data_IF_774027426475
#
_entry.id   IF_774027426475
#
_cell.length_a   1.000
_cell.length_b   1.000
_cell.length_c   1.000
_cell.angle_alpha   90.00
_cell.angle_beta   90.00
_cell.angle_gamma   90.00
#
_symmetry.space_group_name_H-M   'P 1'
#
loop_
_entity.id
_entity.type
_entity.pdbx_description
1 polymer ?
#
# COMPACT_ATOMS: atom_id res chain seq x y z
N UNK A 1 6.34 17.26 23.73
CA UNK A 1 7.23 17.78 22.67
C UNK A 1 7.25 16.42 21.59
N UNK A 2 6.06 15.92 20.68
CA UNK A 2 6.37 15.11 19.94
C UNK A 2 5.56 15.40 18.96
N UNK A 3 5.66 16.27 18.34
CA UNK A 3 4.75 17.12 17.37
C UNK A 3 4.93 17.43 15.97
N UNK A 4 6.23 16.91 15.36
CA UNK A 4 6.73 17.62 14.12
C UNK A 4 7.53 16.43 13.32
N UNK A 5 8.32 15.74 14.17
CA UNK A 5 9.32 15.03 13.78
C UNK A 5 8.90 13.47 13.45
N UNK A 6 7.56 12.80 14.18
CA UNK A 6 6.81 11.55 13.68
C UNK A 6 6.03 11.98 12.85
N UNK A 7 5.77 13.25 12.18
CA UNK A 7 4.82 13.01 10.75
C UNK A 7 6.08 13.04 9.56
N UNK A 8 6.92 13.57 9.46
CA UNK A 8 7.83 13.53 8.21
C UNK A 8 7.94 12.04 8.50
N UNK A 9 8.20 11.22 9.02
CA UNK A 9 8.35 10.00 9.32
C UNK A 9 7.62 8.72 8.68
N UNK A 10 6.15 9.07 8.62
CA UNK A 10 5.29 8.67 8.21
C UNK A 10 5.26 8.89 6.26
N UNK A 11 5.79 9.43 5.98
CA UNK A 11 5.57 10.02 4.49
C UNK A 11 6.61 9.32 3.56
N UNK A 12 6.01 8.33 2.77
CA UNK A 12 6.99 7.92 1.62
C UNK A 12 6.54 8.56 0.04
N UNK A 13 7.89 9.04 -0.53
CA UNK A 13 7.54 9.57 -1.85
C UNK A 13 8.04 7.96 -2.85
N UNK A 14 7.31 8.37 -4.04
CA UNK A 14 7.16 7.71 -4.94
C UNK A 14 8.65 7.02 -5.30
N UNK A 15 9.86 7.18 -5.58
CA UNK A 15 11.26 6.61 -5.88
C UNK A 15 11.17 5.65 -4.53
N UNK A 16 11.08 5.95 -3.33
CA UNK A 16 10.84 5.03 -2.35
C UNK A 16 10.36 3.72 -2.59
N UNK A 17 8.98 3.82 -2.85
CA UNK A 17 7.52 3.03 -3.31
C UNK A 17 8.56 1.69 -4.70
N UNK A 18 8.91 2.56 -5.44
CA UNK A 18 9.13 1.96 -6.66
C UNK A 18 11.05 1.26 -6.20
N UNK A 19 11.56 1.76 -5.12
CA UNK A 19 12.53 0.89 -4.59
C UNK A 19 12.37 -0.78 -3.90
N UNK A 20 11.63 -0.23 -3.29
CA UNK A 20 10.84 -1.06 -2.50
C UNK A 20 9.95 -1.98 -3.45
N UNK A 21 9.44 -2.00 -4.17
CA UNK A 21 8.87 -3.08 -5.33
C UNK A 21 10.17 -3.16 -6.50
N UNK A 22 11.01 -3.04 -6.72
CA UNK A 22 12.23 -3.26 -7.50
C UNK A 22 13.03 -4.54 -6.24
N UNK A 23 13.14 -4.17 -5.30
CA UNK A 23 13.64 -4.93 -4.42
C UNK A 23 13.09 -6.43 -4.02
N UNK A 24 11.13 -6.35 -4.06
CA UNK A 24 10.34 -7.34 -3.69
C UNK A 24 10.50 -8.41 -5.07
N UNK A 25 10.86 -7.66 -6.55
CA UNK A 25 10.62 -8.34 -7.74
C UNK A 25 12.03 -9.35 -7.62
N UNK A 26 12.86 -8.78 -7.09
CA UNK A 26 14.78 -9.26 -7.03
C UNK A 26 14.65 -9.96 -5.95
N UNK A 27 13.83 -10.50 -5.17
CA UNK A 27 14.07 -11.36 -3.85
C UNK A 27 14.80 -10.82 -2.93
N UNK A 28 15.04 -9.46 -3.18
CA UNK A 28 16.12 -8.78 -2.17
C UNK A 28 15.39 -9.08 -0.38
N UNK A 29 15.91 -9.58 0.21
CA UNK A 29 15.42 -9.64 1.82
C UNK A 29 15.67 -8.64 2.67
N UNK A 30 15.90 -7.61 2.17
CA UNK A 30 16.13 -6.23 2.94
C UNK A 30 14.36 -6.09 3.31
N UNK A 31 13.94 -6.39 2.23
CA UNK A 31 12.40 -5.97 1.95
C UNK A 31 11.34 -6.63 2.19
N UNK A 32 11.57 -8.37 2.67
CA UNK A 32 10.79 -9.42 3.48
C UNK A 32 9.73 -8.84 4.02
N UNK A 33 10.02 -8.08 5.03
CA UNK A 33 9.16 -7.75 6.16
C UNK A 33 8.17 -6.10 5.78
N UNK A 34 8.32 -5.72 4.50
CA UNK A 34 7.61 -4.67 4.33
C UNK A 34 6.21 -4.86 3.55
N UNK A 35 5.06 -4.71 3.73
CA UNK A 35 3.62 -4.96 3.31
C UNK A 35 3.25 -3.91 3.01
N UNK A 36 2.97 -3.63 0.76
CA UNK A 36 2.37 -2.11 0.02
C UNK A 36 1.27 -2.85 0.00
N UNK A 37 0.37 -2.19 0.86
CA UNK A 37 -1.37 -1.91 0.85
C UNK A 37 -2.09 -0.99 -0.16
N UNK A 38 -2.83 -1.73 -0.99
CA UNK A 38 -3.78 -0.91 -1.42
C UNK A 38 -5.04 -0.82 -1.00
N UNK A 39 -5.37 0.31 -0.35
CA UNK A 39 -6.66 0.33 0.28
C UNK A 39 -7.77 0.95 -0.18
N UNK A 40 -7.73 0.41 -1.77
CA UNK A 40 -9.14 1.13 -2.63
C UNK A 40 -10.13 -0.04 -2.64
N UNK A 41 -11.26 0.00 -3.03
CA UNK A 41 -12.21 -0.86 -3.63
C UNK A 41 -12.02 -1.59 -4.25
N UNK A 42 -12.72 -3.50 -4.47
CA UNK A 42 -12.05 -4.26 -5.36
C UNK A 42 -12.14 -4.20 -6.67
N UNK A 43 -13.36 -2.74 -6.87
CA UNK A 43 -13.45 -2.74 -7.97
C UNK A 43 -12.95 -1.70 -8.86
N UNK A 44 -12.21 -0.65 -8.06
CA UNK A 44 -11.26 0.37 -8.43
C UNK A 44 -9.92 -0.57 -9.21
N UNK A 45 -9.29 -1.36 -7.96
CA UNK A 45 -8.26 -2.55 -8.09
C UNK A 45 -8.14 -3.32 -9.56
N UNK A 46 -10.03 -3.53 -9.64
CA UNK A 46 -10.02 -4.66 -11.17
C UNK A 46 -10.01 -4.14 -12.13
N UNK A 47 -10.40 -2.88 -11.54
CA UNK A 47 -10.49 -1.46 -13.47
C UNK A 47 -8.73 -1.10 -13.40
N UNK A 48 -8.52 -0.95 -12.76
CA UNK A 48 -7.20 0.18 -12.99
C UNK A 48 -5.66 -0.74 -12.51
N UNK A 49 -5.76 -2.38 -12.11
CA UNK A 49 -4.71 -2.89 -11.41
C UNK A 49 -4.08 -2.05 -10.23
N UNK A 50 -2.92 -2.62 -10.18
CA UNK A 50 -2.68 -2.30 -8.26
C UNK A 50 -0.81 -2.22 -8.79
N UNK A 51 -0.08 -1.34 -8.19
CA UNK A 51 1.03 -1.26 -7.86
C UNK A 51 2.07 -2.93 -7.63
N UNK A 52 2.86 -2.71 -8.54
CA UNK A 52 3.43 -4.63 -8.18
C UNK A 52 3.96 -4.55 -7.10
N UNK A 53 3.49 -6.28 -6.64
CA UNK A 53 3.64 -6.63 -5.44
C UNK A 53 2.99 -5.99 -4.31
N UNK A 54 2.16 -5.56 -4.38
CA UNK A 54 0.53 -4.78 -3.78
C UNK A 54 -0.55 -5.46 -3.49
N UNK A 55 -0.50 -5.98 -2.05
CA UNK A 55 -2.17 -6.58 -1.81
C UNK A 55 -3.46 -5.44 -1.65
N UNK A 56 -4.45 -6.07 -1.57
CA UNK A 56 -5.31 -5.31 -1.78
C UNK A 56 -6.04 -5.56 -0.63
N UNK A 57 -6.30 -4.87 0.28
CA UNK A 57 -6.80 -4.99 1.82
C UNK A 57 -8.17 -3.72 1.27
N UNK A 58 -9.26 -3.24 1.43
CA UNK A 58 -10.20 -2.33 1.21
C UNK A 58 -10.21 -1.83 2.47
N UNK A 59 -10.49 -0.43 2.50
CA UNK A 59 -10.05 0.66 3.86
C UNK A 59 -11.33 0.11 4.74
N UNK A 60 -12.40 -0.52 4.25
CA UNK A 60 -13.63 -0.55 5.14
C UNK A 60 -13.29 -2.16 6.22
N UNK A 61 -12.47 -2.71 5.37
CA UNK A 61 -12.18 -3.98 5.91
C UNK A 61 -10.66 -4.05 7.00
N UNK A 62 -9.91 -3.07 6.54
CA UNK A 62 -8.75 -2.79 6.85
C UNK A 62 -8.40 -2.91 8.82
N UNK A 63 -9.23 -2.36 9.14
CA UNK A 63 -9.35 -2.32 10.66
C UNK A 63 -9.46 -3.90 11.46
N UNK A 64 -10.60 -4.69 10.63
CA UNK A 64 -10.82 -5.79 11.26
C UNK A 64 -9.88 -7.00 10.53
N UNK A 65 -9.32 -6.70 9.04
CA UNK A 65 -8.37 -7.68 8.89
C UNK A 65 -6.71 -7.32 9.75
N UNK A 66 -6.55 -6.30 9.71
CA UNK A 66 -5.00 -6.15 10.69
C UNK A 66 -5.54 -6.21 12.13
N UNK A 67 -6.42 -6.28 12.95
CA UNK A 67 -6.98 -7.26 14.39
C UNK A 67 -6.30 -7.82 14.96
N UNK A 68 -6.30 -7.93 15.95
CA UNK A 68 -5.63 -9.06 16.90
C UNK A 68 -6.57 -10.33 16.67
N UNK A 69 -8.07 -10.68 16.28
CA UNK A 69 -9.27 -11.45 16.11
C UNK A 69 -8.43 -12.26 14.96
N UNK A 70 -8.43 -11.70 14.07
CA UNK A 70 -7.81 -12.28 12.54
C UNK A 70 -6.70 -13.19 12.70
N UNK A 71 -6.79 -14.52 12.45
CA UNK A 71 -6.09 -15.75 12.70
C UNK A 71 -4.88 -15.67 11.93
N UNK A 72 -3.37 -15.57 11.50
CA UNK A 72 -2.31 -15.40 10.84
C UNK A 72 -2.49 -16.16 9.45
N UNK A 73 -2.93 -17.75 9.77
CA UNK A 73 -3.60 -18.64 8.70
C UNK A 73 -4.86 -18.08 7.81
N UNK A 74 -5.94 -17.17 8.51
CA UNK A 74 -7.06 -16.99 7.73
C UNK A 74 -6.86 -15.71 7.17
N UNK A 75 -5.97 -14.62 7.29
CA UNK A 75 -5.35 -13.48 7.19
C UNK A 75 -4.82 -14.30 5.54
N UNK A 76 -3.87 -15.02 5.77
CA UNK A 76 -2.90 -15.45 4.67
C UNK A 76 -4.07 -16.24 3.55
N UNK A 77 -4.81 -17.06 3.59
CA UNK A 77 -5.87 -17.48 3.22
C UNK A 77 -6.78 -16.61 2.42
N UNK A 78 -7.17 -15.64 3.21
CA UNK A 78 -8.33 -14.71 2.48
C UNK A 78 -7.24 -13.39 1.44
N UNK A 79 -6.13 -12.98 1.99
CA UNK A 79 -4.89 -12.00 1.20
C UNK A 79 -3.98 -12.46 0.13
N UNK A 80 -3.94 -13.84 0.68
CA UNK A 80 -2.73 -14.21 -0.02
C UNK A 80 -1.28 -13.85 0.12
N UNK A 81 -0.93 -13.59 1.45
CA UNK A 81 -0.17 -13.32 1.70
C UNK A 81 0.48 -13.34 3.53
N UNK A 82 1.60 -13.19 4.28
CA UNK A 82 1.57 -13.37 5.74
C UNK A 82 0.80 -12.39 6.30
N UNK A 83 -0.06 -12.27 7.50
CA UNK A 83 -0.49 -11.22 8.02
C UNK A 83 0.53 -10.21 8.93
N UNK A 84 0.74 -8.91 8.36
CA UNK A 84 1.73 -8.35 8.83
C UNK A 84 1.82 -7.96 10.77
N UNK A 85 2.55 -8.30 10.76
CA UNK A 85 3.33 -8.41 12.74
C UNK A 85 3.06 -6.81 13.12
N UNK A 86 2.49 -6.27 14.19
CA UNK A 86 2.97 -5.06 14.76
C UNK A 86 4.20 -4.78 15.30
N UNK A 87 5.16 -3.83 15.08
CA UNK A 87 6.58 -3.53 15.35
C UNK A 87 7.59 -4.51 15.11
N UNK A 88 7.18 -5.23 13.71
CA UNK A 88 7.87 -6.25 13.06
C UNK A 88 7.54 -5.65 11.58
N UNK A 89 6.65 -5.97 10.80
CA UNK A 89 6.35 -5.09 9.62
C UNK A 89 6.57 -4.02 9.48
N UNK A 90 6.97 -3.20 8.46
CA UNK A 90 6.53 -2.12 8.38
C UNK A 90 5.50 -2.17 6.67
N UNK A 91 4.62 -1.54 6.87
CA UNK A 91 3.09 -1.21 6.26
C UNK A 91 3.20 0.07 5.97
N UNK A 92 3.41 0.72 4.36
CA UNK A 92 3.03 0.98 3.65
C UNK A 92 1.47 0.85 2.62
N UNK A 93 1.23 2.02 2.81
CA UNK A 93 -0.39 2.62 2.78
C UNK A 93 -0.39 2.92 1.02
N UNK A 94 -1.28 3.07 0.64
CA UNK A 94 -1.96 3.92 -0.97
C UNK A 94 -2.67 3.42 -0.99
N UNK A 95 -3.70 4.69 -2.00
CA UNK A 95 -5.15 4.67 -2.56
C UNK A 95 -5.09 5.26 -3.90
N UNK A 96 -5.80 5.98 -4.51
CA UNK A 96 -5.74 7.00 -5.74
C UNK A 96 -5.18 8.27 -5.47
N UNK A 97 -5.43 9.46 -4.82
CA UNK A 97 -5.10 10.29 -3.97
C UNK A 97 -4.47 10.65 -2.58
N UNK A 98 -4.40 9.31 -1.89
CA UNK A 98 -3.59 9.74 -0.78
C UNK A 98 -4.46 9.84 0.30
N UNK A 99 -5.79 10.52 0.21
CA UNK A 99 -6.56 10.46 1.22
C UNK A 99 -6.87 9.27 2.65
N UNK A 100 -7.56 8.04 1.36
CA UNK A 100 -7.87 6.80 2.26
C UNK A 100 -6.84 6.03 3.10
N UNK A 101 -5.72 6.08 2.60
CA UNK A 101 -4.10 5.79 3.04
C UNK A 101 -3.26 6.60 4.08
N UNK A 102 -4.01 7.78 4.10
CA UNK A 102 -3.67 8.92 5.20
C UNK A 102 -4.44 8.17 6.70
N UNK A 103 -5.56 7.93 6.18
CA UNK A 103 -6.94 7.35 7.00
C UNK A 103 -6.34 5.82 7.83
N UNK A 104 -5.89 4.78 6.32
CA UNK A 104 -5.39 3.87 7.22
C UNK A 104 -4.01 3.52 7.59
N UNK A 105 -3.24 4.58 7.52
CA UNK A 105 -2.15 4.81 8.41
C UNK A 105 -2.08 5.03 9.77
N UNK A 106 -3.15 6.02 10.33
CA UNK A 106 -3.82 6.22 11.14
C UNK A 106 -4.56 4.78 12.21
N UNK A 107 -5.21 4.12 11.30
CA UNK A 107 -5.67 3.08 11.56
C UNK A 107 -4.63 1.98 12.24
N UNK A 108 -3.46 1.69 11.18
CA UNK A 108 -2.88 0.99 11.59
C UNK A 108 -2.05 1.19 12.74
N UNK A 109 -1.71 2.59 12.81
CA UNK A 109 -1.01 3.09 14.13
C UNK A 109 -1.92 2.85 15.21
N UNK A 110 -3.24 3.13 15.43
CA UNK A 110 -3.73 2.49 16.75
C UNK A 110 -4.14 1.46 17.13
N UNK A 111 -3.52 0.52 16.38
CA UNK A 111 -3.52 -1.25 16.16
C UNK A 111 -1.70 -1.75 16.72
N UNK A 112 -0.93 -0.76 16.66
CA UNK A 112 0.42 -0.66 17.11
C UNK A 112 1.39 -1.40 16.18
N UNK A 113 1.14 -0.86 15.25
CA UNK A 113 1.71 -0.45 13.73
C UNK A 113 3.16 0.50 13.99
N UNK A 114 3.93 0.39 14.57
CA UNK A 114 5.01 1.78 14.79
C UNK A 114 5.79 1.88 13.24
N UNK A 115 5.59 1.16 12.60
CA UNK A 115 6.07 1.66 11.40
C UNK A 115 5.47 1.27 9.94
N UNK A 116 4.54 1.86 9.91
CA UNK A 116 2.88 2.47 9.24
C UNK A 116 3.42 3.82 8.53
N UNK A 117 3.63 3.47 6.74
CA UNK A 117 3.89 4.71 6.12
C UNK A 117 2.47 5.13 5.19
N UNK A 118 2.63 6.26 4.69
CA UNK A 118 1.47 6.82 4.23
C UNK A 118 2.28 7.33 2.53
N UNK A 119 1.96 6.18 1.45
CA UNK A 119 2.01 7.01 0.00
C UNK A 119 1.40 7.84 -0.22
N UNK A 120 1.42 8.78 0.08
CA UNK A 120 0.42 9.97 0.00
C UNK A 120 0.23 10.71 -1.84
N UNK A 121 1.26 10.34 -3.04
CA UNK A 121 0.90 10.37 -4.23
C UNK A 121 0.27 9.63 -4.59
N UNK A 122 0.22 7.90 -4.06
CA UNK A 122 -0.80 7.03 -4.32
C UNK A 122 -1.01 7.13 -6.02
N UNK A 123 -1.67 5.87 -6.20
CA UNK A 123 -1.96 5.36 -7.61
C UNK A 123 -1.67 6.39 -8.83
N UNK A 124 -2.07 7.40 -8.52
CA UNK A 124 -2.37 8.60 -9.74
C UNK A 124 -0.80 8.96 -10.11
N UNK A 125 -0.09 8.66 -8.69
CA UNK A 125 1.61 9.16 -8.80
C UNK A 125 1.81 8.38 -9.35
N UNK A 126 1.62 6.84 -9.01
CA UNK A 126 2.75 5.61 -9.71
C UNK A 126 2.15 5.67 -11.02
N UNK A 127 1.11 5.75 -11.75
CA UNK A 127 1.18 5.73 -12.85
C UNK A 127 1.35 7.05 -13.78
N UNK A 128 1.45 8.36 -13.19
CA UNK A 128 2.16 9.05 -13.97
C UNK A 128 3.81 9.05 -14.48
N UNK A 129 4.38 8.12 -12.83
CA UNK A 129 6.21 7.60 -13.47
C UNK A 129 6.45 6.39 -13.65
N UNK A 130 5.22 5.44 -13.52
CA UNK A 130 5.28 4.19 -13.98
C UNK A 130 4.45 3.60 -14.79
N UNK A 131 3.07 3.93 -14.90
CA UNK A 131 2.63 3.77 -16.20
C UNK A 131 2.57 3.63 -17.79
N UNK A 132 2.18 2.92 -18.61
CA UNK A 132 2.39 2.93 -19.84
C UNK A 132 2.31 3.90 -20.21
N UNK A 133 2.59 4.86 -21.15
CA UNK A 133 1.92 5.88 -22.15
C UNK A 133 0.93 5.64 -22.62
N UNK A 134 -0.66 5.92 -22.20
CA UNK A 134 -2.06 6.08 -22.98
C UNK A 134 -1.56 6.30 -24.44
N UNK A 135 -1.22 5.82 -24.93
CA UNK A 135 -1.31 5.82 -26.61
C UNK A 135 -2.04 7.04 -26.94
N UNK A 136 -2.16 8.43 -27.13
CA UNK A 136 -3.05 9.64 -27.45
C UNK A 136 -3.25 9.34 -29.15
N UNK A 137 -3.86 8.56 -29.62
CA UNK A 137 -4.43 8.46 -30.65
C UNK A 137 -4.62 7.46 -31.30
N UNK A 138 -6.45 7.03 -31.23
CA UNK A 138 -6.83 7.06 -32.22
C UNK A 138 -8.38 6.79 -31.79
N UNK A 139 -9.23 7.99 -32.58
CA UNK A 139 -10.53 7.99 -33.16
C UNK A 139 -10.74 8.28 -34.46
N UNK A 140 -10.91 8.04 -35.19
CA UNK A 140 -11.76 6.78 -35.68
C UNK A 140 -11.77 5.91 -36.37
N UNK A 141 -13.18 4.84 -36.41
CA UNK A 141 -13.38 3.98 -37.62
C UNK A 141 -12.84 4.35 -39.22
N UNK A 142 -11.99 3.23 -39.61
CA UNK A 142 -12.17 2.65 -40.91
C UNK A 142 -10.51 1.51 -41.56
#
# INVERSE_FOLDING_TARGET
>A
MFGLTRWLRVKVTVEQVAAVVQAKLSGAQSVQNTLLIDVRSTGEVAATGVIPTAVNIPLKLLEFALGEEVEAEEFEKTFGVQKPQPGMTQVIFYCTHGVRSAIATEIAGNLGFTDAKNFAGSFTEWQRHHGEPCDNGDVPLK
#
